data_IF_584973682293
#
_entry.id   IF_584973682293
#
_cell.length_a   1.000
_cell.length_b   1.000
_cell.length_c   1.000
_cell.angle_alpha   90.00
_cell.angle_beta   90.00
_cell.angle_gamma   90.00
#
_symmetry.space_group_name_H-M   'P 1'
#
loop_
_entity.id
_entity.type
_entity.pdbx_description
1 polymer ?
#
# COMPACT_ATOMS: atom_id res chain seq x y z
N UNK A 1 -10.72 -21.29 -3.71
CA UNK A 1 -9.71 -19.37 -3.70
C UNK A 1 -8.64 -19.56 -4.53
N UNK A 2 -8.71 -19.03 -5.75
CA UNK A 2 -7.23 -18.63 -6.09
C UNK A 2 -6.07 -18.63 -5.10
N UNK A 3 -4.95 -19.48 -5.38
CA UNK A 3 -4.12 -19.46 -4.30
C UNK A 3 -2.97 -17.94 -4.11
N UNK A 4 -3.70 -17.35 -3.69
CA UNK A 4 -3.65 -15.89 -3.21
C UNK A 4 -2.08 -15.99 -2.33
N UNK A 5 -0.91 -15.54 -2.43
CA UNK A 5 0.34 -15.40 -1.47
C UNK A 5 -0.03 -15.01 -0.35
N UNK A 6 0.74 -15.34 0.52
CA UNK A 6 0.72 -15.30 2.02
C UNK A 6 1.97 -14.78 2.25
N UNK A 7 2.10 -13.68 2.92
CA UNK A 7 2.96 -12.44 3.10
C UNK A 7 3.60 -12.79 4.72
N UNK A 8 4.73 -12.95 5.43
CA UNK A 8 4.80 -12.29 6.42
C UNK A 8 5.02 -10.82 6.39
N UNK A 9 4.40 -9.66 7.74
CA UNK A 9 4.69 -8.42 7.59
C UNK A 9 4.86 -7.88 9.01
N UNK A 10 5.68 -6.81 8.47
CA UNK A 10 6.46 -5.74 9.84
C UNK A 10 6.71 -6.54 11.32
N UNK A 11 5.80 -7.43 11.92
CA UNK A 11 6.36 -8.14 13.12
C UNK A 11 5.94 -10.02 12.94
N UNK A 12 6.41 -10.23 11.70
CA UNK A 12 5.60 -11.16 11.24
C UNK A 12 4.48 -12.01 11.47
N UNK A 13 3.99 -11.03 11.72
CA UNK A 13 2.02 -11.54 11.14
C UNK A 13 2.04 -11.55 10.17
N UNK A 14 1.01 -12.36 9.25
CA UNK A 14 0.59 -13.50 7.79
C UNK A 14 -0.42 -12.66 7.34
N UNK A 15 -0.33 -12.13 6.35
CA UNK A 15 -1.73 -11.09 5.95
C UNK A 15 -1.56 -12.48 4.22
N UNK A 16 -2.80 -12.33 3.62
CA UNK A 16 -3.26 -12.35 1.92
C UNK A 16 -2.55 -11.09 1.45
N UNK A 17 -2.02 -11.20 0.51
CA UNK A 17 -1.85 -9.85 -0.33
C UNK A 17 -2.84 -8.54 -0.56
N UNK A 18 -4.12 -9.54 -0.67
CA UNK A 18 -5.68 -9.18 -1.15
C UNK A 18 -5.73 -8.18 0.63
N UNK A 19 -5.38 -8.09 1.76
CA UNK A 19 -6.06 -7.77 2.72
C UNK A 19 -4.95 -6.44 2.51
N UNK A 20 -4.50 -6.52 1.89
CA UNK A 20 -3.72 -4.81 2.25
C UNK A 20 -4.61 -4.04 1.91
N UNK A 21 -5.52 -4.71 0.96
CA UNK A 21 -6.73 -3.58 -0.23
C UNK A 21 -7.69 -2.82 0.87
N UNK A 22 -8.04 -1.32 1.06
CA UNK A 22 -8.45 -0.53 2.08
C UNK A 22 -9.31 0.44 1.61
N UNK A 23 -10.40 -0.50 1.36
CA UNK A 23 -11.55 0.09 0.49
C UNK A 23 -12.20 0.77 1.51
N UNK A 24 -12.35 0.48 2.49
CA UNK A 24 -13.46 1.67 4.11
C UNK A 24 -12.26 2.79 4.98
N UNK A 25 -11.11 2.70 4.61
CA UNK A 25 -10.41 3.82 4.90
C UNK A 25 -10.96 4.81 4.85
N UNK A 26 -10.86 5.88 6.08
CA UNK A 26 -11.32 7.52 5.13
C UNK A 26 -10.44 7.92 4.29
N UNK A 27 -9.20 8.15 4.03
CA UNK A 27 -8.31 8.49 3.48
C UNK A 27 -8.84 8.38 2.24
N UNK A 28 -8.52 6.65 1.80
CA UNK A 28 -9.36 6.48 0.73
C UNK A 28 -10.33 6.72 0.07
N UNK A 29 -11.33 7.02 0.85
CA UNK A 29 -12.82 7.11 0.81
C UNK A 29 -12.98 8.51 -0.02
N UNK A 30 -11.99 9.60 0.54
CA UNK A 30 -11.91 10.95 -0.06
C UNK A 30 -10.81 11.35 -1.15
N UNK A 31 -9.99 10.40 -1.24
CA UNK A 31 -9.17 10.63 -2.73
C UNK A 31 -9.70 9.91 -4.02
N UNK A 32 -10.65 8.95 -3.69
CA UNK A 32 -11.41 8.39 -4.16
C UNK A 32 -12.22 9.02 -4.52
N UNK A 33 -13.38 9.72 -4.09
CA UNK A 33 -14.28 10.62 -4.07
C UNK A 33 -13.90 11.80 -5.16
N UNK A 34 -12.89 12.33 -4.56
CA UNK A 34 -12.02 13.88 -5.01
C UNK A 34 -12.09 12.97 -6.94
N UNK A 35 -10.87 12.41 -7.19
CA UNK A 35 -10.74 11.60 -8.46
C UNK A 35 -11.91 10.75 -9.17
N UNK A 36 -12.78 10.34 -8.72
CA UNK A 36 -14.24 10.13 -9.42
C UNK A 36 -14.89 11.22 -9.58
N UNK A 37 -14.61 12.32 -9.04
CA UNK A 37 -15.57 13.58 -9.43
C UNK A 37 -14.88 14.35 -10.69
N UNK A 38 -13.41 14.37 -10.72
CA UNK A 38 -12.37 14.67 -11.44
C UNK A 38 -12.76 14.64 -13.26
N UNK A 39 -12.61 12.66 -13.10
CA UNK A 39 -12.44 12.21 -14.12
C UNK A 39 -13.99 11.45 -14.83
N UNK A 40 -14.77 12.08 -14.15
CA UNK A 40 -16.09 11.99 -14.76
C UNK A 40 -16.24 10.78 -15.77
N UNK A 41 -16.38 9.58 -16.39
CA UNK A 41 -16.06 8.50 -16.87
C UNK A 41 -14.85 8.46 -17.57
N UNK A 42 -13.90 8.11 -17.15
CA UNK A 42 -12.38 7.80 -16.53
C UNK A 42 -12.15 7.58 -15.89
N UNK A 43 -12.47 7.05 -14.62
CA UNK A 43 -12.40 6.89 -13.34
C UNK A 43 -10.59 6.08 -13.42
N UNK A 44 -10.83 4.58 -14.00
CA UNK A 44 -9.61 4.05 -14.20
C UNK A 44 -8.24 4.88 -14.39
N UNK A 45 -8.65 5.29 -15.74
CA UNK A 45 -7.23 6.06 -15.55
C UNK A 45 -6.29 6.97 -15.05
N UNK A 46 -8.01 7.77 -13.99
CA UNK A 46 -7.97 9.12 -13.38
C UNK A 46 -7.05 8.28 -12.55
N UNK A 47 -7.52 7.32 -12.04
CA UNK A 47 -6.66 6.61 -10.98
C UNK A 47 -5.16 6.42 -11.31
N UNK A 48 -4.83 5.87 -12.45
CA UNK A 48 -3.53 5.98 -12.84
C UNK A 48 -2.77 6.95 -13.27
N UNK A 49 -3.01 7.77 -13.52
CA UNK A 49 -2.46 9.38 -14.06
C UNK A 49 -2.45 9.63 -12.42
N UNK A 50 -3.13 9.65 -11.43
CA UNK A 50 -2.81 10.15 -10.04
C UNK A 50 -1.71 9.08 -9.15
N UNK A 51 -1.65 7.96 -9.72
CA UNK A 51 -0.66 7.15 -8.98
C UNK A 51 1.02 7.73 -9.49
N UNK A 52 0.99 7.38 -10.96
CA UNK A 52 2.30 8.57 -11.97
C UNK A 52 2.51 9.61 -11.51
N UNK A 53 1.44 10.96 -11.17
CA UNK A 53 2.18 12.07 -11.12
C UNK A 53 2.37 12.43 -9.47
N UNK A 54 1.90 11.70 -8.49
CA UNK A 54 1.75 11.79 -7.19
C UNK A 54 2.73 11.01 -5.87
N UNK A 55 3.01 9.98 -6.99
CA UNK A 55 3.87 9.07 -6.08
C UNK A 55 5.41 8.61 -6.48
N UNK A 56 6.02 8.98 -5.52
CA UNK A 56 7.53 8.65 -6.02
C UNK A 56 7.57 7.23 -5.42
N UNK A 57 8.52 6.41 -6.92
CA UNK A 57 8.98 5.12 -6.56
C UNK A 57 10.22 4.89 -5.85
N UNK A 58 10.26 4.80 -5.06
CA UNK A 58 11.43 4.96 -3.95
C UNK A 58 12.63 3.57 -4.28
N UNK A 59 13.21 4.11 -4.24
CA UNK A 59 15.04 3.77 -4.64
C UNK A 59 15.93 3.73 -3.89
N UNK A 60 16.92 2.73 -3.90
CA UNK A 60 18.01 2.36 -3.12
C UNK A 60 19.18 3.28 -4.17
N UNK A 61 20.77 3.48 -3.25
CA UNK A 61 21.21 4.10 -4.20
C UNK A 61 21.89 2.99 -5.31
N UNK A 62 21.37 1.92 -5.12
CA UNK A 62 21.69 1.30 -6.46
C UNK A 62 21.16 0.64 -7.51
N UNK A 63 19.65 1.37 -6.81
CA UNK A 63 18.35 1.22 -8.26
C UNK A 63 17.64 0.45 -7.84
N UNK A 64 17.84 -0.72 -6.49
CA UNK A 64 16.82 -1.21 -6.10
C UNK A 64 15.69 -0.85 -5.35
N UNK A 65 14.19 -1.86 -5.20
CA UNK A 65 13.39 -1.05 -4.57
C UNK A 65 13.46 -0.72 -3.52
N UNK A 66 14.11 0.48 -2.69
CA UNK A 66 13.55 0.60 -0.98
C UNK A 66 12.49 0.45 -0.16
N UNK A 67 12.50 -1.05 0.17
CA UNK A 67 11.27 -1.76 0.90
C UNK A 67 11.65 -1.79 2.15
N UNK A 68 12.49 -1.21 2.12
CA UNK A 68 13.03 -1.78 3.92
C UNK A 68 12.09 -0.75 4.61
N UNK A 69 11.66 -1.81 6.08
CA UNK A 69 11.46 -0.37 7.26
C UNK A 69 11.90 -0.55 8.49
N UNK A 70 11.46 0.44 9.46
CA UNK A 70 12.28 0.40 10.58
C UNK A 70 10.89 0.55 11.70
N UNK A 71 10.75 -0.42 12.46
CA UNK A 71 9.54 -0.83 13.15
C UNK A 71 9.47 -0.39 14.89
N UNK A 72 9.78 0.74 15.62
CA UNK A 72 9.20 0.50 16.93
C UNK A 72 8.40 0.41 17.55
N UNK A 73 8.25 -0.51 18.70
CA UNK A 73 7.33 -1.20 19.93
C UNK A 73 7.94 -0.84 20.95
N UNK A 74 7.27 -0.60 21.90
CA UNK A 74 6.86 -0.22 23.30
C UNK A 74 7.22 -1.96 23.48
N UNK A 75 8.49 -2.43 24.59
CA UNK A 75 8.40 -3.65 25.17
C UNK A 75 8.30 -3.60 26.70
N UNK A 76 7.66 -3.87 27.59
CA UNK A 76 7.16 -3.50 28.78
C UNK A 76 8.13 -4.67 29.69
N UNK A 77 9.68 -4.49 30.07
CA UNK A 77 10.68 -5.22 30.85
C UNK A 77 11.16 -4.37 31.93
N UNK A 78 11.68 -5.09 32.55
CA UNK A 78 12.53 -4.43 34.22
C UNK A 78 12.67 -3.07 33.85
N UNK A 79 13.12 -2.28 33.08
CA UNK A 79 13.07 -1.03 32.21
C UNK A 79 12.24 -0.95 31.37
N UNK A 80 11.47 0.10 30.94
CA UNK A 80 10.79 0.41 29.32
C UNK A 80 11.75 0.70 28.34
N UNK A 81 11.76 -0.03 27.11
CA UNK A 81 12.53 0.49 26.38
C UNK A 81 11.85 0.38 24.99
N UNK A 82 12.22 0.62 23.75
CA UNK A 82 11.34 0.74 22.46
C UNK A 82 12.32 0.04 21.58
N UNK A 83 12.20 -1.76 21.60
CA UNK A 83 12.24 -2.63 20.56
C UNK A 83 12.23 -1.77 19.08
N UNK A 84 13.68 -1.87 18.64
CA UNK A 84 13.52 -1.71 17.22
C UNK A 84 13.53 -3.16 16.58
N UNK A 85 13.16 -3.38 15.38
CA UNK A 85 12.86 -4.08 14.70
C UNK A 85 13.22 -3.91 12.85
N UNK A 86 14.03 -4.14 12.38
CA UNK A 86 14.41 -3.90 11.00
C UNK A 86 14.15 -4.83 9.90
N UNK A 87 13.15 -4.07 9.04
CA UNK A 87 12.66 -5.46 7.88
C UNK A 87 13.32 -5.08 6.40
N UNK A 88 13.42 -6.11 5.87
CA UNK A 88 14.10 -6.17 4.50
C UNK A 88 12.88 -5.60 3.41
N UNK A 89 11.38 -6.24 3.74
CA UNK A 89 10.23 -5.87 2.97
C UNK A 89 9.16 -5.53 3.98
N UNK A 90 8.86 -4.34 3.72
CA UNK A 90 7.40 -4.26 4.36
C UNK A 90 6.79 -3.02 3.28
N UNK A 91 5.70 -3.34 3.58
CA UNK A 91 4.27 -3.11 2.46
C UNK A 91 4.12 -1.92 3.63
N UNK A 92 3.43 -1.03 2.74
CA UNK A 92 2.48 0.31 3.11
C UNK A 92 1.68 0.21 3.12
N UNK A 93 0.69 0.19 3.65
CA UNK A 93 -1.14 0.40 3.66
C UNK A 93 -1.05 1.35 2.65
N UNK A 94 -2.55 1.73 1.89
CA UNK A 94 -3.29 2.43 1.03
C UNK A 94 -2.81 3.65 1.66
N UNK A 95 -3.68 4.00 2.71
CA UNK A 95 -3.36 5.39 3.70
C UNK A 95 -1.72 5.81 4.30
N UNK A 96 -1.16 4.90 3.91
CA UNK A 96 0.62 5.25 3.91
C UNK A 96 1.27 6.04 3.43
N UNK A 97 0.53 5.15 2.20
CA UNK A 97 1.32 5.44 0.61
C UNK A 97 0.53 7.04 0.22
N UNK A 98 -0.62 7.25 0.13
CA UNK A 98 -0.75 8.42 0.69
C UNK A 98 -0.71 9.16 1.01
N UNK A 99 -0.18 9.45 2.23
CA UNK A 99 0.20 10.19 3.48
C UNK A 99 2.00 10.52 3.23
N UNK A 100 2.80 9.98 2.74
CA UNK A 100 4.07 9.68 2.54
C UNK A 100 4.47 9.76 0.94
N UNK A 101 3.40 10.14 0.46
CA UNK A 101 3.48 10.09 -1.14
C UNK A 101 4.85 8.97 -2.18
N UNK A 102 5.00 7.98 -1.13
CA UNK A 102 6.09 7.08 -1.64
C UNK A 102 5.53 5.53 -1.28
N UNK A 103 5.79 4.75 -2.81
CA UNK A 103 5.25 3.48 -2.29
C UNK A 103 6.34 2.74 -4.21
N UNK A 104 6.49 1.41 -3.41
CA UNK A 104 6.83 0.66 -4.18
C UNK A 104 5.86 -0.17 -4.91
N UNK A 105 5.81 -1.26 -6.07
CA UNK A 105 4.99 -1.39 -7.06
C UNK A 105 3.77 -2.51 -6.09
N UNK A 106 3.94 -3.00 -5.18
CA UNK A 106 3.01 -3.80 -4.16
C UNK A 106 1.77 -2.43 -3.42
N UNK A 107 2.67 -1.55 -3.48
CA UNK A 107 1.92 -0.63 -2.33
C UNK A 107 1.19 0.40 -3.23
N UNK A 108 1.59 1.00 -4.65
CA UNK A 108 0.84 1.53 -5.06
C UNK A 108 -0.34 0.87 -6.10
N UNK A 109 -0.13 -0.74 -6.67
CA UNK A 109 -1.26 -1.34 -6.79
C UNK A 109 -2.22 -1.42 -5.99
N UNK A 110 -1.95 -2.14 -4.82
CA UNK A 110 -2.57 -1.71 -3.07
C UNK A 110 -3.40 -0.53 -3.16
N UNK A 111 -3.09 0.40 -3.39
CA UNK A 111 -3.66 1.85 -3.19
C UNK A 111 -4.49 1.65 -4.64
N UNK A 112 -4.23 1.49 -6.16
CA UNK A 112 -4.72 1.33 -6.97
C UNK A 112 -6.18 0.65 -6.68
N UNK A 113 -6.63 -0.66 -6.10
CA UNK A 113 -7.24 -1.61 -5.90
C UNK A 113 -8.29 -1.13 -4.73
N UNK A 114 -7.86 -0.34 -3.84
CA UNK A 114 -8.56 0.25 -2.96
C UNK A 114 -9.30 1.38 -3.23
N UNK A 115 -8.81 2.57 -4.30
CA UNK A 115 -9.63 3.66 -4.90
C UNK A 115 -10.55 3.43 -6.20
N UNK A 116 -10.43 2.46 -6.59
CA UNK A 116 -11.30 1.56 -7.86
C UNK A 116 -12.22 1.09 -7.17
N UNK A 117 -12.28 -0.18 -5.82
CA UNK A 117 -13.05 -0.99 -5.24
C UNK A 117 -14.13 0.28 -4.67
N UNK A 118 -13.53 1.26 -4.18
CA UNK A 118 -14.14 2.48 -3.32
C UNK A 118 -15.22 3.16 -3.90
N UNK A 119 -15.13 2.83 -5.27
CA UNK A 119 -16.16 3.94 -5.95
C UNK A 119 -16.85 2.91 -7.68
N UNK A 120 -16.26 2.44 -8.15
CA UNK A 120 -16.63 1.77 -9.14
C UNK A 120 -17.39 0.86 -8.46
N UNK A 121 -17.46 -0.17 -7.83
CA UNK A 121 -17.61 -1.87 -6.83
C UNK A 121 -16.75 -2.64 -8.23
N UNK A 122 -15.72 -1.81 -8.88
CA UNK A 122 -15.52 -2.86 -10.27
C UNK A 122 -14.74 -4.33 -9.14
N UNK A 123 -15.14 -5.38 -9.87
CA UNK A 123 -14.01 -6.55 -9.13
C UNK A 123 -12.82 -6.41 -9.72
N UNK A 124 -11.81 -6.17 -9.08
CA UNK A 124 -10.33 -5.97 -9.23
C UNK A 124 -9.30 -6.41 -7.85
N UNK A 125 -8.55 -6.95 -7.95
CA UNK A 125 -7.69 -7.77 -7.38
C UNK A 125 -6.00 -7.03 -7.78
N UNK A 126 -5.52 -7.37 -6.64
CA UNK A 126 -3.95 -7.35 -6.57
C UNK A 126 -3.20 -8.76 -6.84
N UNK A 127 -2.60 -8.80 -8.11
CA UNK A 127 -1.74 -10.31 -8.07
C UNK A 127 -0.27 -9.92 -8.19
N UNK A 128 0.84 -10.71 -7.52
CA UNK A 128 2.11 -10.44 -7.56
C UNK A 128 2.26 -12.04 -9.22
N UNK A 129 3.52 -10.98 -9.31
CA UNK A 129 4.20 -11.83 -10.73
C UNK A 129 5.24 -10.95 -10.95
N UNK A 130 6.28 -11.80 -11.84
CA UNK A 130 7.57 -11.29 -12.03
C UNK A 130 7.79 -10.55 -13.45
N UNK A 131 8.71 -9.47 -13.91
CA UNK A 131 9.00 -8.81 -14.63
C UNK A 131 9.98 -9.04 -15.57
#
# INVERSE_FOLDING_TARGET
MPNVPEVPWRFSERYLATDFVQTKNISILEEAGLLYKQNNGNFVRGVADYIRDNFYYPLDNAGNPSASGQLLRHQKGFMAYHFKNCVYYAWSLPNEVVATGCGICIDTANLATSLLRAKENAETWVVLGDV
#
